data_IF_693889634093
#
_entry.id   IF_693889634093
#
_cell.length_a   1.000
_cell.length_b   1.000
_cell.length_c   1.000
_cell.angle_alpha   90.00
_cell.angle_beta   90.00
_cell.angle_gamma   90.00
#
_symmetry.space_group_name_H-M   'P 1'
#
loop_
_entity.id
_entity.type
_entity.pdbx_description
1 polymer ?
#
# COMPACT_ATOMS: atom_id res chain seq x y z
N UNK A 1 -0.83 45.40 -10.88
CA UNK A 1 -1.68 44.40 -11.46
C UNK A 1 -2.25 43.62 -10.85
N UNK A 2 -3.56 43.23 -10.56
CA UNK A 2 -4.74 42.84 -9.67
C UNK A 2 -3.97 41.57 -9.52
N UNK A 3 -4.17 41.02 -8.13
CA UNK A 3 -3.69 39.44 -7.53
C UNK A 3 -5.24 38.78 -8.10
N UNK A 4 -4.52 38.02 -9.07
CA UNK A 4 -6.13 36.72 -9.36
C UNK A 4 -6.28 36.44 -7.96
N UNK A 5 -7.30 35.78 -7.87
CA UNK A 5 -8.24 35.45 -6.36
C UNK A 5 -7.48 34.13 -6.28
N UNK A 6 -6.96 33.36 -5.35
CA UNK A 6 -6.47 32.08 -5.13
C UNK A 6 -7.54 31.12 -5.45
N UNK A 7 -7.90 30.88 -6.63
CA UNK A 7 -8.53 29.35 -6.89
C UNK A 7 -8.30 28.52 -5.87
N UNK A 8 -8.91 27.95 -4.80
CA UNK A 8 -9.04 26.08 -4.34
C UNK A 8 -7.71 25.29 -5.09
N UNK A 9 -6.99 25.80 -5.17
CA UNK A 9 -5.93 24.82 -6.05
C UNK A 9 -6.50 23.41 -6.28
N UNK A 10 -7.17 22.66 -6.54
CA UNK A 10 -7.49 21.45 -6.62
C UNK A 10 -6.05 20.70 -6.85
N UNK A 11 -6.22 19.34 -6.87
CA UNK A 11 -4.98 18.70 -6.94
C UNK A 11 -4.84 18.68 -8.08
N UNK A 12 -2.99 18.15 -8.69
CA UNK A 12 -2.85 17.52 -9.79
C UNK A 12 -2.25 16.30 -10.72
N UNK A 13 -2.54 16.13 -12.28
CA UNK A 13 -2.53 14.79 -12.49
C UNK A 13 -1.46 14.19 -12.43
N UNK A 14 -0.85 13.34 -12.19
CA UNK A 14 0.33 12.65 -12.52
C UNK A 14 0.32 11.56 -13.21
N UNK A 15 1.56 11.80 -14.03
CA UNK A 15 1.58 10.27 -15.06
C UNK A 15 3.27 9.96 -15.51
N UNK A 16 3.29 9.00 -15.37
CA UNK A 16 4.22 8.22 -15.71
C UNK A 16 4.16 7.28 -16.88
N UNK A 17 4.88 7.38 -17.83
CA UNK A 17 5.01 6.92 -19.14
C UNK A 17 6.26 6.39 -19.34
N UNK A 18 6.04 5.00 -19.50
CA UNK A 18 7.29 4.45 -19.50
C UNK A 18 8.31 4.30 -19.01
N UNK A 19 8.35 4.79 -17.72
CA UNK A 19 9.11 5.30 -16.53
C UNK A 19 10.35 4.71 -15.93
N UNK A 20 11.95 4.76 -16.63
CA UNK A 20 12.79 3.98 -16.55
C UNK A 20 13.75 4.45 -15.48
N UNK A 21 15.09 3.48 -14.71
CA UNK A 21 16.08 4.44 -14.30
C UNK A 21 17.27 3.18 -14.16
N UNK A 22 18.01 3.24 -14.78
CA UNK A 22 18.85 2.72 -15.04
C UNK A 22 20.79 3.37 -13.20
N UNK A 23 21.10 2.20 -12.80
CA UNK A 23 22.18 2.18 -12.76
C UNK A 23 23.26 1.44 -12.79
N UNK A 24 24.15 1.89 -13.55
CA UNK A 24 25.23 0.79 -14.44
C UNK A 24 24.45 -0.33 -14.88
N UNK A 25 24.87 -1.66 -14.50
CA UNK A 25 24.18 -2.54 -14.93
C UNK A 25 22.12 -2.91 -14.64
N UNK A 26 22.33 -2.18 -13.14
CA UNK A 26 21.16 -2.63 -12.42
C UNK A 26 19.83 -1.74 -12.58
N UNK A 27 18.92 -1.94 -13.37
CA UNK A 27 17.52 -1.64 -13.84
C UNK A 27 16.95 -1.59 -12.31
N UNK A 28 16.58 -0.36 -11.93
CA UNK A 28 16.21 0.30 -11.04
C UNK A 28 14.38 0.33 -10.91
N UNK A 29 14.39 0.76 -11.87
CA UNK A 29 13.06 1.38 -12.63
C UNK A 29 12.62 1.05 -14.18
N UNK A 30 11.87 0.22 -14.07
CA UNK A 30 12.01 -0.70 -15.72
C UNK A 30 10.20 -0.53 -16.33
N UNK A 31 10.38 0.53 -17.30
CA UNK A 31 8.94 0.94 -17.69
C UNK A 31 7.98 0.92 -17.36
N UNK A 32 7.93 2.07 -15.81
CA UNK A 32 6.85 1.97 -15.14
C UNK A 32 5.85 2.74 -15.98
N UNK A 33 3.93 2.65 -15.88
CA UNK A 33 2.73 3.37 -16.56
C UNK A 33 2.68 3.61 -15.06
N UNK A 34 2.17 4.92 -14.68
CA UNK A 34 1.36 5.16 -13.69
C UNK A 34 0.51 6.47 -14.04
N UNK A 35 -0.94 6.24 -13.98
CA UNK A 35 -1.43 7.46 -13.77
C UNK A 35 -2.49 7.59 -12.40
N UNK A 36 -1.86 8.80 -11.69
CA UNK A 36 -2.73 9.51 -10.47
C UNK A 36 -3.41 10.67 -10.98
N UNK A 37 -5.05 10.35 -10.53
CA UNK A 37 -5.59 11.86 -10.75
C UNK A 37 -5.67 12.47 -10.15
N UNK A 38 -6.33 13.63 -10.45
CA UNK A 38 -6.65 15.00 -9.06
C UNK A 38 -6.99 14.88 -7.80
N UNK A 39 -6.62 14.94 -7.07
CA UNK A 39 -6.78 14.46 -5.81
C UNK A 39 -6.64 13.19 -5.41
N UNK A 40 -6.56 12.14 -6.45
CA UNK A 40 -6.13 10.84 -5.56
C UNK A 40 -4.92 10.58 -4.73
N UNK A 41 -5.45 9.60 -3.86
CA UNK A 41 -4.21 9.07 -2.75
C UNK A 41 -3.95 7.61 -3.31
N UNK A 42 -2.14 7.63 -3.89
CA UNK A 42 -1.95 6.32 -4.58
C UNK A 42 -0.35 6.44 -3.82
N UNK A 43 -0.53 4.87 -3.14
CA UNK A 43 0.79 4.43 -2.68
C UNK A 43 1.58 3.03 -3.70
N UNK A 44 2.84 3.56 -3.43
CA UNK A 44 3.76 2.75 -4.37
C UNK A 44 3.83 1.58 -3.60
N UNK A 45 3.69 0.36 -3.10
CA UNK A 45 3.73 -0.44 -2.22
C UNK A 45 4.77 -1.57 -2.94
N UNK A 46 5.83 -2.79 -1.86
CA UNK A 46 6.67 -3.13 -2.35
C UNK A 46 7.70 -3.54 -1.39
N UNK A 47 8.68 -4.61 -1.54
CA UNK A 47 9.76 -4.74 -0.64
C UNK A 47 10.73 -3.80 -0.92
N UNK A 48 11.65 -3.52 -0.05
CA UNK A 48 12.83 -2.79 0.24
C UNK A 48 14.06 -3.03 -0.85
N UNK A 49 14.54 -2.09 -2.10
CA UNK A 49 15.09 -2.50 -3.20
C UNK A 49 13.76 -2.81 -4.85
N UNK A 50 12.56 -2.50 -4.58
CA UNK A 50 11.98 -2.60 -5.52
C UNK A 50 11.57 -1.36 -6.62
N UNK A 51 12.34 -0.50 -6.20
CA UNK A 51 12.43 1.05 -7.56
C UNK A 51 10.98 2.16 -6.57
N UNK A 52 10.55 1.96 -5.49
CA UNK A 52 9.84 2.87 -5.54
C UNK A 52 10.37 4.20 -4.87
N UNK A 53 11.09 4.56 -3.79
CA UNK A 53 11.72 5.22 -3.68
C UNK A 53 12.36 5.95 -4.87
N UNK A 54 13.13 5.36 -5.75
CA UNK A 54 13.82 5.83 -6.85
C UNK A 54 12.77 6.14 -7.63
N UNK A 55 11.32 5.97 -7.75
CA UNK A 55 10.47 6.31 -8.40
C UNK A 55 9.64 7.74 -7.94
N UNK A 56 9.27 7.63 -6.81
CA UNK A 56 9.25 9.30 -6.15
C UNK A 56 10.20 10.19 -6.21
N UNK A 57 11.47 9.82 -6.23
CA UNK A 57 12.45 10.52 -6.42
C UNK A 57 12.21 11.48 -7.78
N UNK A 58 12.49 10.70 -8.95
CA UNK A 58 12.36 10.58 -10.16
C UNK A 58 11.14 12.03 -10.21
N UNK A 59 9.99 11.96 -9.96
CA UNK A 59 8.74 12.47 -9.97
C UNK A 59 8.97 13.64 -8.95
N UNK A 60 9.94 13.53 -7.86
CA UNK A 60 9.80 15.17 -7.29
C UNK A 60 11.32 15.69 -8.17
N UNK A 61 11.99 15.36 -9.12
CA UNK A 61 13.28 15.52 -9.94
C UNK A 61 14.39 15.72 -9.56
N UNK A 62 14.63 14.77 -8.11
CA UNK A 62 16.23 14.72 -7.65
C UNK A 62 16.90 13.59 -8.81
N UNK A 63 16.08 12.53 -9.09
CA UNK A 63 16.59 11.76 -10.11
C UNK A 63 16.42 11.60 -11.05
N UNK A 64 17.48 12.01 -12.41
CA UNK A 64 16.83 11.87 -13.64
C UNK A 64 16.42 10.17 -14.68
N UNK A 65 15.06 10.34 -14.68
CA UNK A 65 15.19 8.93 -15.71
C UNK A 65 15.96 8.52 -16.46
N UNK A 66 16.26 7.42 -17.22
CA UNK A 66 16.93 6.66 -18.18
C UNK A 66 16.23 6.72 -19.56
N UNK A 67 15.15 6.24 -19.23
CA UNK A 67 13.96 6.66 -20.18
C UNK A 67 12.50 6.84 -19.88
N UNK A 68 11.53 7.48 -20.63
CA UNK A 68 10.01 7.39 -20.23
C UNK A 68 9.96 9.05 -19.89
N UNK A 69 8.57 9.35 -19.88
CA UNK A 69 8.40 10.86 -19.63
C UNK A 69 7.01 10.82 -18.07
N UNK A 70 7.49 12.24 -17.51
CA UNK A 70 6.45 12.39 -16.30
C UNK A 70 5.55 13.92 -16.52
N UNK A 71 4.39 13.15 -16.71
CA UNK A 71 3.37 14.69 -16.72
C UNK A 71 3.21 15.24 -15.40
N UNK A 72 2.84 16.61 -15.29
CA UNK A 72 1.91 16.61 -14.48
C UNK A 72 0.51 18.01 -15.21
N UNK A 73 0.01 17.51 -14.99
CA UNK A 73 -1.40 17.99 -15.72
C UNK A 73 -1.18 18.30 -17.49
N UNK A 74 -0.67 16.89 -17.69
CA UNK A 74 -0.06 16.63 -19.38
C UNK A 74 0.80 17.54 -19.44
N UNK A 75 1.78 17.88 -18.74
CA UNK A 75 2.89 19.21 -19.52
C UNK A 75 4.60 17.61 -18.77
N UNK A 76 4.85 17.72 -19.58
CA UNK A 76 6.17 17.19 -19.24
C UNK A 76 6.92 18.26 -18.66
N UNK A 77 7.66 17.37 -17.21
CA UNK A 77 8.38 18.39 -15.93
C UNK A 77 10.02 17.74 -16.09
N UNK A 78 9.88 16.95 -17.00
CA UNK A 78 11.60 15.83 -17.12
C UNK A 78 12.45 17.37 -17.06
N UNK A 79 12.76 18.47 -17.96
CA UNK A 79 13.47 19.73 -17.78
C UNK A 79 13.37 20.63 -17.13
N UNK A 80 12.31 20.63 -15.95
CA UNK A 80 11.92 21.17 -14.54
C UNK A 80 12.55 20.92 -13.60
N UNK A 81 13.70 21.85 -13.29
CA UNK A 81 14.49 21.32 -12.12
C UNK A 81 13.43 21.38 -10.95
N UNK A 82 13.69 20.67 -10.00
CA UNK A 82 13.22 19.73 -8.43
C UNK A 82 12.17 21.06 -7.73
N UNK A 83 13.31 22.57 -7.63
CA UNK A 83 12.44 23.44 -6.33
C UNK A 83 11.51 24.15 -7.65
N UNK A 84 11.37 24.33 -8.85
CA UNK A 84 10.11 24.19 -9.66
C UNK A 84 8.98 23.55 -10.06
N UNK A 85 9.01 22.38 -9.92
CA UNK A 85 7.98 21.35 -9.87
C UNK A 85 6.96 21.87 -8.79
N UNK A 86 7.05 22.64 -8.02
CA UNK A 86 6.01 23.02 -7.46
C UNK A 86 5.10 21.74 -6.18
N UNK A 87 6.12 20.87 -5.87
CA UNK A 87 5.67 19.61 -5.49
C UNK A 87 6.22 19.29 -3.72
N UNK A 88 5.45 18.97 -3.44
CA UNK A 88 5.50 19.15 -1.42
C UNK A 88 6.15 17.66 -1.29
N UNK A 89 7.53 17.35 -0.45
CA UNK A 89 8.11 16.35 -0.13
C UNK A 89 8.29 16.03 1.42
N UNK A 90 8.13 15.19 1.35
CA UNK A 90 8.10 14.86 2.71
C UNK A 90 9.64 13.50 2.62
N UNK A 91 10.54 13.64 3.05
CA UNK A 91 11.41 12.59 3.39
C UNK A 91 11.30 11.27 4.42
N UNK A 92 11.83 10.15 4.06
CA UNK A 92 11.63 9.39 5.40
C UNK A 92 12.41 9.86 6.55
N UNK A 93 13.85 10.55 6.36
CA UNK A 93 14.47 11.39 7.40
C UNK A 93 13.97 12.67 7.70
N UNK A 94 12.68 13.03 7.76
CA UNK A 94 11.74 14.42 7.88
C UNK A 94 12.30 15.51 7.03
N UNK A 95 14.35 15.39 7.05
CA UNK A 95 15.28 16.30 6.44
C UNK A 95 15.12 17.75 6.91
N UNK A 96 14.40 17.82 8.21
CA UNK A 96 14.11 19.27 9.09
C UNK A 96 15.69 19.57 9.52
N UNK A 97 15.84 21.10 9.41
CA UNK A 97 16.60 21.92 9.30
C UNK A 97 17.08 22.26 11.00
N UNK A 98 18.10 21.49 12.13
CA UNK A 98 18.10 21.14 13.28
C UNK A 98 18.28 22.75 14.18
N UNK A 99 19.31 23.60 13.25
CA UNK A 99 19.45 24.47 13.46
C UNK A 99 18.31 25.75 13.64
N UNK A 100 17.12 25.56 13.23
CA UNK A 100 16.35 26.28 12.86
C UNK A 100 14.59 26.15 13.99
N UNK A 101 13.87 27.01 13.96
CA UNK A 101 13.00 26.76 15.12
C UNK A 101 11.88 25.90 14.49
N UNK A 102 10.62 25.72 15.11
CA UNK A 102 9.38 24.87 13.87
C UNK A 102 8.77 25.85 13.42
N UNK A 103 8.80 27.02 13.62
CA UNK A 103 8.30 27.94 12.57
C UNK A 103 8.96 28.30 11.67
N UNK A 104 10.14 28.37 11.37
CA UNK A 104 11.16 28.86 10.45
C UNK A 104 11.31 27.51 9.80
N UNK A 105 11.45 26.32 9.78
CA UNK A 105 11.28 25.10 9.26
C UNK A 105 10.40 25.15 8.68
N UNK A 106 8.38 25.63 8.92
CA UNK A 106 7.66 25.53 8.28
C UNK A 106 8.20 26.92 7.46
N UNK A 107 8.48 28.21 7.38
CA UNK A 107 8.54 28.96 6.77
C UNK A 107 9.13 28.81 5.73
N UNK A 108 10.64 28.04 5.74
CA UNK A 108 11.42 28.05 4.55
C UNK A 108 10.50 28.13 3.81
N UNK A 109 10.31 27.00 2.75
CA UNK A 109 9.47 26.91 1.69
C UNK A 109 8.42 28.19 0.98
N UNK A 110 8.48 29.09 2.39
CA UNK A 110 7.59 30.50 1.87
C UNK A 110 8.75 31.62 1.50
N UNK A 111 9.64 31.41 2.27
CA UNK A 111 10.83 32.58 2.01
C UNK A 111 11.58 32.33 0.91
N UNK A 112 11.84 30.83 -0.04
CA UNK A 112 12.13 30.57 -1.13
C UNK A 112 11.35 31.30 -2.32
N UNK A 113 9.94 31.21 -2.21
CA UNK A 113 9.03 31.59 -3.22
C UNK A 113 9.16 33.19 -3.04
N UNK A 114 9.52 34.12 -1.72
CA UNK A 114 9.55 35.07 -1.64
C UNK A 114 7.87 35.79 -1.23
N UNK A 115 7.20 34.68 -0.79
CA UNK A 115 6.00 35.09 -0.16
C UNK A 115 6.75 36.53 0.97
N UNK A 116 5.62 37.21 1.39
CA UNK A 116 5.27 38.45 2.33
C UNK A 116 5.43 37.87 3.80
N UNK A 117 6.01 39.03 4.34
CA UNK A 117 6.10 38.32 5.51
C UNK A 117 4.74 38.13 6.54
N UNK A 118 4.41 39.15 6.90
CA UNK A 118 2.62 38.71 7.04
C UNK A 118 2.11 37.54 6.65
N UNK A 119 1.94 38.02 5.51
CA UNK A 119 1.25 36.45 4.33
C UNK A 119 2.20 34.98 4.92
N UNK A 120 3.25 34.96 5.05
CA UNK A 120 3.89 33.92 5.48
C UNK A 120 3.84 33.64 6.70
N UNK A 121 3.75 34.26 7.53
CA UNK A 121 3.32 34.47 9.23
C UNK A 121 1.72 33.79 9.23
N UNK A 122 0.73 34.04 8.43
CA UNK A 122 -0.05 33.60 8.59
C UNK A 122 -0.57 32.67 8.14
N UNK A 123 0.62 31.95 7.17
CA UNK A 123 0.31 30.62 6.33
C UNK A 123 0.64 29.49 7.70
N UNK A 124 1.74 30.08 8.03
CA UNK A 124 2.95 29.11 8.64
C UNK A 124 1.79 28.92 10.14
N UNK A 125 0.97 29.50 10.69
CA UNK A 125 0.48 29.54 11.82
C UNK A 125 -0.83 28.63 11.44
N UNK A 126 -1.58 28.78 9.96
CA UNK A 126 -2.40 27.85 9.46
C UNK A 126 -2.23 26.20 9.45
N UNK A 127 -0.87 26.44 8.93
CA UNK A 127 -0.23 25.47 8.42
C UNK A 127 0.03 24.05 10.09
N UNK A 128 0.76 25.27 11.11
CA UNK A 128 0.72 24.31 12.70
C UNK A 128 -0.27 24.22 12.87
N UNK A 129 -1.40 25.40 12.85
CA UNK A 129 -2.72 24.01 13.34
C UNK A 129 -3.13 23.10 13.08
N UNK A 130 -3.30 22.93 11.63
CA UNK A 130 -3.58 21.91 11.01
C UNK A 130 -3.04 20.42 11.36
N UNK A 131 -1.62 20.53 11.59
CA UNK A 131 -0.93 19.51 12.11
C UNK A 131 -1.15 19.47 13.82
N UNK A 132 -1.73 20.45 14.20
CA UNK A 132 -1.69 19.97 15.71
C UNK A 132 -0.75 20.92 16.73
N UNK A 133 0.14 21.98 16.23
CA UNK A 133 1.42 21.94 16.51
C UNK A 133 1.24 23.76 16.82
N UNK A 134 0.34 24.48 16.90
CA UNK A 134 0.31 25.95 16.70
C UNK A 134 1.03 26.15 18.04
N UNK A 135 1.11 25.72 19.26
CA UNK A 135 1.83 26.22 20.79
C UNK A 135 3.48 25.56 20.57
N UNK A 136 4.15 25.09 19.73
CA UNK A 136 5.37 24.68 19.37
C UNK A 136 6.58 25.57 18.16
N UNK A 137 5.62 26.61 18.10
CA UNK A 137 6.46 27.21 17.02
C UNK A 137 7.95 28.02 17.08
N UNK A 138 7.92 28.11 18.61
CA UNK A 138 9.13 28.40 18.98
C UNK A 138 10.20 27.80 19.41
N UNK A 139 9.86 25.94 19.67
CA UNK A 139 10.85 25.17 19.87
C UNK A 139 11.87 25.13 18.84
N UNK A 140 12.86 24.06 19.06
CA UNK A 140 13.96 23.87 18.44
C UNK A 140 13.70 22.18 18.10
N UNK A 141 14.10 21.67 16.85
CA UNK A 141 13.63 20.34 16.35
C UNK A 141 13.78 19.27 17.42
N UNK A 142 15.11 19.32 18.15
CA UNK A 142 15.66 18.14 19.35
C UNK A 142 15.09 18.44 20.38
N UNK A 143 14.13 19.30 20.56
CA UNK A 143 13.02 19.16 21.72
C UNK A 143 11.43 18.44 21.82
N UNK A 144 11.61 17.94 20.21
CA UNK A 144 10.20 17.50 19.83
C UNK A 144 10.46 15.66 20.08
N UNK A 145 9.61 14.87 19.94
CA UNK A 145 9.19 13.79 20.03
C UNK A 145 9.29 13.21 18.22
N UNK A 146 9.53 11.90 17.86
CA UNK A 146 9.72 12.09 16.30
C UNK A 146 8.18 12.19 15.42
N UNK A 147 6.92 11.77 16.20
CA UNK A 147 6.04 11.94 15.66
C UNK A 147 5.48 13.54 15.22
N UNK A 148 6.35 14.23 16.38
CA UNK A 148 5.67 16.15 16.29
C UNK A 148 7.17 16.32 15.22
N UNK A 149 8.36 15.90 15.28
CA UNK A 149 8.98 16.33 13.74
C UNK A 149 8.56 15.98 12.79
N UNK A 150 8.17 14.76 12.25
CA UNK A 150 6.97 14.92 11.13
C UNK A 150 6.10 15.40 10.94
N UNK A 151 5.15 15.89 12.13
CA UNK A 151 4.15 16.78 11.34
C UNK A 151 4.72 18.21 10.96
N UNK A 152 5.66 18.20 11.88
CA UNK A 152 6.34 19.62 11.03
C UNK A 152 6.79 19.49 9.85
N UNK A 153 7.54 18.18 9.30
CA UNK A 153 8.06 18.04 8.00
C UNK A 153 6.72 18.04 7.44
N UNK A 154 5.38 17.42 7.54
CA UNK A 154 4.09 17.54 7.13
C UNK A 154 3.76 18.82 6.72
N UNK A 155 3.96 19.64 7.53
CA UNK A 155 3.66 21.00 7.94
C UNK A 155 4.31 22.05 6.44
N UNK A 156 5.82 21.74 6.61
CA UNK A 156 6.49 22.52 6.16
C UNK A 156 6.32 22.25 4.50
N UNK A 157 5.83 20.62 4.19
CA UNK A 157 5.39 20.71 2.60
C UNK A 157 3.92 20.60 2.25
N UNK A 158 3.20 21.21 2.94
CA UNK A 158 2.13 21.28 2.53
C UNK A 158 1.50 23.25 2.79
N UNK A 159 2.51 24.18 3.12
CA UNK A 159 2.51 25.36 3.51
C UNK A 159 2.15 26.36 2.53
N UNK A 160 3.04 26.04 1.11
CA UNK A 160 2.84 26.63 0.19
C UNK A 160 1.59 26.00 -1.02
N UNK A 161 1.08 25.50 -0.21
CA UNK A 161 -0.63 24.51 -1.01
C UNK A 161 0.17 23.89 -2.31
N UNK A 162 1.41 22.69 -1.98
CA UNK A 162 1.22 22.47 -3.54
C UNK A 162 -0.32 21.15 -3.97
N UNK A 163 0.24 21.41 -5.33
CA UNK A 163 -1.41 20.49 -6.08
C UNK A 163 -0.83 18.94 -5.72
N UNK A 164 0.66 18.30 -5.90
CA UNK A 164 0.93 17.17 -5.18
C UNK A 164 1.59 17.02 -3.78
N UNK A 165 1.56 15.95 -3.53
CA UNK A 165 2.74 15.36 -2.30
C UNK A 165 2.89 14.15 -2.46
N UNK A 166 4.65 14.70 -2.07
CA UNK A 166 5.22 12.83 -2.50
C UNK A 166 5.70 12.79 -1.03
N UNK A 167 5.37 11.41 -0.61
CA UNK A 167 6.04 10.76 0.50
C UNK A 167 6.61 9.45 0.71
N UNK A 168 8.01 9.87 1.11
CA UNK A 168 8.73 8.10 1.25
C UNK A 168 9.06 7.86 2.35
N UNK A 169 8.08 6.97 2.92
CA UNK A 169 8.40 6.30 4.02
C UNK A 169 7.69 7.07 5.64
N UNK A 170 7.27 8.03 5.50
CA UNK A 170 7.48 9.08 6.66
C UNK A 170 7.21 8.47 8.26
N UNK A 171 6.49 7.27 7.99
CA UNK A 171 5.86 6.58 8.50
C UNK A 171 6.53 5.60 9.64
N UNK A 172 7.79 5.18 8.95
CA UNK A 172 8.78 4.32 9.41
C UNK A 172 9.66 4.28 10.62
N UNK A 173 9.47 5.49 11.44
CA UNK A 173 10.52 5.55 12.68
C UNK A 173 9.41 5.64 13.74
N UNK A 174 7.85 5.33 13.37
CA UNK A 174 7.49 5.81 14.48
C UNK A 174 6.70 4.28 15.72
N UNK A 175 6.39 4.37 16.39
CA UNK A 175 5.75 3.37 17.32
C UNK A 175 4.50 3.31 16.65
N UNK A 176 3.80 1.67 16.91
CA UNK A 176 2.53 1.58 16.20
C UNK A 176 0.92 2.57 16.73
N UNK A 177 1.43 2.77 17.87
CA UNK A 177 -0.08 3.81 18.45
C UNK A 177 0.37 5.34 17.60
N UNK A 178 1.45 5.66 17.66
CA UNK A 178 1.44 6.62 16.74
C UNK A 178 1.45 6.95 15.28
N UNK A 179 1.68 5.43 14.54
CA UNK A 179 1.51 5.75 13.35
C UNK A 179 0.10 5.49 13.10
N UNK A 180 -0.53 4.67 13.80
CA UNK A 180 -2.34 4.76 13.58
C UNK A 180 -2.94 5.87 13.86
N UNK A 181 -2.19 6.86 14.74
CA UNK A 181 -2.75 8.60 14.92
C UNK A 181 -2.64 9.22 13.58
N UNK A 182 -1.39 8.91 13.57
CA UNK A 182 -0.31 9.86 12.11
C UNK A 182 -1.33 9.46 10.79
N UNK A 183 -1.28 7.87 10.60
CA UNK A 183 -2.42 7.16 9.41
C UNK A 183 -3.95 8.57 9.31
N UNK A 184 -4.43 8.33 10.46
CA UNK A 184 -5.55 9.30 10.58
C UNK A 184 -5.45 11.11 10.27
N UNK A 185 -4.32 11.42 10.79
CA UNK A 185 -4.30 12.34 10.59
C UNK A 185 -4.04 13.01 8.61
N UNK A 186 -2.88 11.98 8.56
CA UNK A 186 -2.56 11.90 7.09
C UNK A 186 -4.04 11.89 5.84
N UNK A 187 -4.65 11.26 6.02
CA UNK A 187 -6.08 10.76 5.69
C UNK A 187 -6.64 12.08 5.83
N UNK A 188 -7.11 12.45 6.98
CA UNK A 188 -7.97 13.62 7.40
C UNK A 188 -7.41 14.85 6.32
N UNK A 189 -6.12 15.37 6.52
CA UNK A 189 -5.51 16.63 5.66
C UNK A 189 -5.64 16.39 4.35
N UNK A 190 -5.37 14.84 3.70
CA UNK A 190 -5.96 14.80 2.75
C UNK A 190 -7.12 14.95 1.44
N UNK A 191 -8.31 14.52 2.66
CA UNK A 191 -9.46 14.50 2.42
C UNK A 191 -10.17 16.59 2.62
N UNK A 192 -9.52 16.68 3.59
CA UNK A 192 -9.46 18.65 3.55
C UNK A 192 -8.78 19.41 2.44
N UNK A 193 -7.94 18.94 1.89
CA UNK A 193 -7.30 19.99 1.05
C UNK A 193 -7.13 19.41 -0.59
N UNK A 194 -8.02 17.91 -0.70
CA UNK A 194 -7.86 17.48 -1.96
C UNK A 194 -6.95 17.45 -2.53
N UNK A 195 -5.39 17.60 -2.44
CA UNK A 195 -4.42 17.13 -3.18
C UNK A 195 -3.87 15.80 -3.29
N UNK A 196 -3.66 15.58 -4.74
CA UNK A 196 -2.88 14.34 -5.12
C UNK A 196 -1.57 13.78 -4.50
N UNK A 197 -1.59 12.71 -3.98
CA UNK A 197 -1.21 12.29 -3.28
C UNK A 197 0.41 10.64 -3.58
N UNK A 198 1.53 10.66 -3.34
CA UNK A 198 1.94 9.58 -4.24
C UNK A 198 2.79 9.55 -2.96
N UNK A 199 2.71 8.52 -1.92
CA UNK A 199 2.91 7.52 -0.90
C UNK A 199 3.71 6.53 -1.41
N UNK A 200 4.98 6.36 -0.42
CA UNK A 200 5.56 5.03 -0.68
C UNK A 200 5.50 4.37 0.61
N UNK A 201 5.56 3.36 0.72
CA UNK A 201 5.59 2.43 2.12
C UNK A 201 6.12 0.60 1.60
N UNK A 202 6.77 0.33 2.62
CA UNK A 202 6.87 -0.88 2.40
C UNK A 202 6.07 -1.71 3.33
N UNK A 203 5.09 -1.29 4.15
CA UNK A 203 4.22 -2.00 5.19
C UNK A 203 2.85 -1.58 4.74
N UNK A 204 2.13 -3.09 4.78
CA UNK A 204 0.95 -3.61 4.46
C UNK A 204 -0.07 -2.90 5.03
N UNK A 205 0.03 -3.19 6.47
CA UNK A 205 -1.20 -2.54 6.99
C UNK A 205 -1.23 -0.60 6.95
N UNK A 206 -0.44 0.26 6.30
CA UNK A 206 -0.45 1.29 5.95
C UNK A 206 -1.13 1.58 4.67
N UNK A 207 -0.62 0.74 3.25
CA UNK A 207 -1.20 0.91 2.51
C UNK A 207 -2.97 1.18 2.21
N UNK A 208 -3.69 -0.31 2.80
CA UNK A 208 -4.92 -0.03 2.73
C UNK A 208 -5.84 1.11 3.02
N UNK A 209 -5.07 1.95 4.76
CA UNK A 209 -5.74 2.61 5.41
C UNK A 209 -5.84 3.73 4.42
N UNK A 210 -4.50 4.05 4.06
CA UNK A 210 -4.32 5.47 3.53
C UNK A 210 -5.01 5.58 1.92
N UNK A 211 -5.18 4.33 1.42
CA UNK A 211 -4.48 4.63 -0.48
C UNK A 211 -6.52 4.62 -0.91
N UNK A 212 -6.50 5.19 -1.67
CA UNK A 212 -7.70 5.16 -2.79
C UNK A 212 -6.91 4.13 -3.54
N UNK A 213 -5.94 3.86 -4.16
CA UNK A 213 -5.36 3.17 -4.90
C UNK A 213 -4.06 2.50 -5.20
N UNK A 214 -3.49 1.58 -4.79
CA UNK A 214 -2.48 0.62 -4.26
C UNK A 214 -1.73 0.01 -5.63
N UNK A 215 -0.69 0.41 -5.68
CA UNK A 215 0.12 0.09 -6.97
C UNK A 215 1.55 -1.19 -6.39
N UNK A 216 1.41 -2.31 -6.31
CA UNK A 216 2.50 -2.85 -6.10
C UNK A 216 3.72 -3.73 -6.51
N UNK A 217 4.68 -2.65 -6.47
CA UNK A 217 6.40 -2.90 -7.05
C UNK A 217 7.07 -4.00 -6.89
N UNK A 218 7.45 -4.87 -7.53
CA UNK A 218 8.37 -5.50 -7.40
C UNK A 218 9.55 -5.37 -8.44
N UNK A 219 10.68 -5.77 -8.08
CA UNK A 219 12.16 -6.13 -9.12
C UNK A 219 11.72 -4.81 -10.50
N UNK A 220 11.40 -3.62 -9.76
CA UNK A 220 11.47 -1.80 -10.69
C UNK A 220 10.41 -2.42 -11.43
N UNK A 221 9.12 -3.03 -11.48
CA UNK A 221 7.89 -3.03 -12.32
C UNK A 221 6.47 -2.60 -11.29
N UNK A 222 5.71 -2.48 -11.78
CA UNK A 222 4.59 -2.52 -11.01
C UNK A 222 3.40 -3.76 -11.65
N UNK A 223 3.51 -4.53 -10.76
CA UNK A 223 2.67 -5.80 -10.82
C UNK A 223 1.48 -5.90 -10.90
N UNK A 224 1.02 -4.93 -10.06
CA UNK A 224 -1.33 -4.98 -10.21
C UNK A 224 -1.24 -3.31 -9.17
N UNK A 225 -1.93 -2.43 -10.32
CA UNK A 225 -2.89 -1.42 -9.60
C UNK A 225 -4.42 -1.66 -9.35
N UNK A 226 -4.96 -1.23 -8.09
CA UNK A 226 -6.37 -1.55 -7.60
C UNK A 226 -6.54 -0.78 -6.61
N UNK A 227 -7.66 -1.08 -6.12
CA UNK A 227 -7.93 -0.32 -4.88
C UNK A 227 -7.72 -1.86 -4.01
N UNK A 228 -7.45 -1.14 -2.19
CA UNK A 228 -6.80 -2.08 -1.71
C UNK A 228 -7.81 -3.50 -1.58
N UNK A 229 -9.54 -3.62 -1.32
CA UNK A 229 -9.83 -5.03 -1.05
C UNK A 229 -9.82 -5.60 -2.58
N UNK A 230 -9.34 -5.26 -3.44
CA UNK A 230 -8.69 -5.60 -5.16
C UNK A 230 -7.47 -6.31 -5.03
N UNK A 231 -6.49 -5.47 -4.51
CA UNK A 231 -5.16 -6.02 -4.91
C UNK A 231 -4.68 -7.16 -3.70
N UNK A 232 -5.99 -7.32 -2.27
CA UNK A 232 -5.72 -8.31 -1.66
C UNK A 232 -6.81 -9.74 -1.85
N UNK A 233 -7.80 -9.15 -2.16
CA UNK A 233 -8.97 -10.46 -2.29
C UNK A 233 -8.73 -11.16 -3.62
N UNK A 234 -7.97 -9.97 -4.95
CA UNK A 234 -8.29 -10.73 -6.43
C UNK A 234 -6.51 -10.39 -6.61
N UNK A 235 -5.33 -11.00 -6.01
CA UNK A 235 -4.19 -10.70 -7.09
C UNK A 235 -4.02 -11.07 -7.86
N UNK A 236 -3.03 -10.22 -8.89
CA UNK A 236 -3.02 -10.72 -10.01
C UNK A 236 -1.58 -12.04 -10.23
N UNK A 237 -1.00 -12.16 -9.43
CA UNK A 237 0.00 -12.64 -9.38
C UNK A 237 0.00 -13.56 -8.04
N UNK A 238 1.42 -14.47 -7.97
CA UNK A 238 1.66 -15.57 -6.72
C UNK A 238 2.40 -14.35 -6.16
N UNK A 239 3.07 -13.29 -6.29
CA UNK A 239 3.90 -12.34 -6.09
C UNK A 239 3.33 -11.60 -5.18
N UNK A 240 2.01 -10.62 -5.79
CA UNK A 240 1.02 -9.92 -5.20
C UNK A 240 0.48 -10.77 -3.94
N UNK A 241 0.19 -11.80 -4.54
CA UNK A 241 -0.54 -12.92 -3.18
C UNK A 241 -0.24 -12.92 -2.02
N UNK A 242 1.20 -13.28 -1.83
CA UNK A 242 2.13 -13.91 -0.68
C UNK A 242 2.41 -12.00 -0.09
N UNK A 243 2.80 -11.12 -1.42
CA UNK A 243 3.22 -10.18 -0.59
C UNK A 243 2.69 -9.65 0.35
N UNK A 244 0.71 -9.44 0.26
CA UNK A 244 -0.07 -8.52 0.53
C UNK A 244 -0.33 -8.81 1.91
N UNK A 245 -0.38 -10.02 1.92
CA UNK A 245 -0.83 -11.03 3.13
C UNK A 245 -0.45 -12.82 2.81
N UNK A 246 -0.80 -13.19 4.37
CA UNK A 246 -0.65 -14.33 4.48
C UNK A 246 -1.20 -15.32 3.59
N UNK A 247 -1.11 -16.39 2.80
CA UNK A 247 -1.71 -17.59 1.99
C UNK A 247 -1.81 -18.83 1.61
N UNK A 248 -2.82 -19.42 1.82
CA UNK A 248 -2.66 -20.69 1.23
C UNK A 248 -2.61 -20.91 -0.25
N UNK A 249 -1.43 -21.11 -0.47
CA UNK A 249 -1.39 -21.31 -2.10
C UNK A 249 -1.02 -22.75 -2.28
N UNK A 250 -2.29 -23.59 -3.18
CA UNK A 250 -1.91 -24.83 -3.49
C UNK A 250 -1.86 -24.78 -5.05
N UNK A 251 -1.12 -25.82 -5.73
CA UNK A 251 -0.93 -26.41 -7.09
C UNK A 251 -1.97 -27.03 -7.30
N UNK A 252 -2.72 -27.13 -8.64
CA UNK A 252 -3.65 -27.48 -9.45
C UNK A 252 -3.37 -27.54 -10.69
N UNK A 253 -4.49 -27.72 -11.20
CA UNK A 253 -4.95 -28.49 -13.05
C UNK A 253 -6.49 -27.70 -12.68
N UNK A 254 -6.50 -26.83 -14.15
CA UNK A 254 -7.99 -26.95 -14.28
C UNK A 254 -8.98 -28.15 -14.92
N UNK A 255 -9.99 -28.36 -14.52
CA UNK A 255 -10.55 -29.78 -14.97
C UNK A 255 -11.55 -29.20 -15.81
N UNK A 256 -12.62 -27.99 -14.91
CA UNK A 256 -13.86 -27.72 -16.20
C UNK A 256 -13.72 -26.16 -15.75
N UNK A 257 -14.61 -25.57 -16.52
CA UNK A 257 -14.37 -23.92 -16.43
C UNK A 257 -16.38 -23.92 -17.49
N UNK A 258 -16.78 -23.70 -16.54
CA UNK A 258 -18.25 -22.72 -16.76
C UNK A 258 -18.48 -21.73 -16.40
N UNK A 259 -19.98 -21.19 -16.91
CA UNK A 259 -20.44 -20.32 -16.49
C UNK A 259 -20.66 -19.64 -15.14
N UNK A 260 -20.73 -20.43 -14.05
CA UNK A 260 -20.71 -20.33 -12.89
C UNK A 260 -19.78 -21.05 -11.85
N UNK A 261 -18.73 -21.32 -12.33
CA UNK A 261 -17.76 -21.84 -11.26
C UNK A 261 -16.57 -22.95 -12.14
N UNK A 262 -15.49 -22.93 -12.01
CA UNK A 262 -14.02 -23.29 -12.08
C UNK A 262 -13.81 -24.74 -11.25
N UNK A 263 -13.57 -25.88 -11.86
CA UNK A 263 -13.08 -27.20 -11.00
C UNK A 263 -12.07 -27.31 -11.06
N UNK A 264 -10.87 -27.30 -10.41
CA UNK A 264 -9.19 -27.38 -10.23
C UNK A 264 -9.41 -28.57 -9.25
N UNK A 265 -8.87 -29.69 -9.86
CA UNK A 265 -8.00 -30.45 -9.69
C UNK A 265 -6.26 -30.26 -8.73
N UNK A 266 -6.46 -30.25 -7.43
CA UNK A 266 -5.03 -30.48 -6.66
C UNK A 266 -3.62 -31.16 -6.98
N UNK A 267 -3.03 -30.70 -6.81
CA UNK A 267 -1.53 -31.71 -7.59
C UNK A 267 -0.41 -31.46 -6.62
N UNK A 268 -0.14 -32.17 -5.70
CA UNK A 268 -0.25 -33.99 -5.86
C UNK A 268 -1.95 -34.29 -5.22
N UNK A 269 -2.61 -35.30 -6.00
CA UNK A 269 -3.62 -35.54 -5.22
C UNK A 269 -4.43 -35.49 -6.54
N UNK A 270 -5.99 -36.10 -5.81
CA UNK A 270 -7.28 -35.86 -6.90
C UNK A 270 -8.56 -35.41 -6.48
N UNK A 271 -8.13 -34.20 -5.14
CA UNK A 271 -8.99 -33.22 -4.55
C UNK A 271 -9.82 -32.44 -5.71
N UNK A 272 -10.76 -32.35 -5.56
CA UNK A 272 -11.54 -31.21 -6.46
C UNK A 272 -11.64 -30.18 -5.39
N UNK A 273 -11.45 -28.88 -6.30
CA UNK A 273 -11.84 -27.63 -5.31
C UNK A 273 -12.37 -26.71 -6.66
N UNK A 274 -13.50 -25.91 -5.70
CA UNK A 274 -14.67 -24.73 -6.65
C UNK A 274 -13.67 -23.41 -6.50
N UNK A 275 -13.39 -22.76 -7.58
CA UNK A 275 -13.33 -20.96 -7.50
C UNK A 275 -14.80 -20.58 -8.41
N UNK A 276 -14.73 -19.37 -8.35
CA UNK A 276 -15.48 -18.90 -8.85
C UNK A 276 -15.11 -18.69 -10.63
N UNK A 277 -15.84 -18.33 -11.64
CA UNK A 277 -15.44 -18.58 -12.83
C UNK A 277 -14.60 -17.51 -12.93
N UNK A 278 -13.37 -17.60 -14.10
CA UNK A 278 -12.45 -16.81 -13.86
C UNK A 278 -11.76 -16.97 -15.20
N UNK A 279 -10.74 -16.13 -15.77
CA UNK A 279 -9.89 -16.02 -17.00
C UNK A 279 -8.92 -17.21 -17.43
N UNK A 280 -9.35 -18.67 -17.16
CA UNK A 280 -8.44 -19.67 -16.94
C UNK A 280 -9.34 -20.57 -17.95
N UNK A 281 -8.12 -21.25 -18.52
CA UNK A 281 -8.57 -22.54 -19.45
C UNK A 281 -8.45 -24.05 -18.98
N UNK A 282 -9.51 -24.82 -19.47
CA UNK A 282 -9.23 -26.07 -19.11
C UNK A 282 -8.25 -26.38 -19.33
N UNK A 283 -7.37 -27.43 -18.52
CA UNK A 283 -5.78 -28.31 -18.33
C UNK A 283 -4.93 -27.16 -17.77
N UNK A 284 -5.25 -26.13 -18.03
CA UNK A 284 -4.31 -25.16 -17.06
C UNK A 284 -4.13 -25.13 -15.56
N UNK A 285 -2.32 -25.29 -16.45
CA UNK A 285 -1.95 -25.19 -14.53
C UNK A 285 -2.06 -24.14 -13.69
N UNK A 286 -2.34 -23.77 -12.46
CA UNK A 286 -3.18 -22.69 -11.72
C UNK A 286 -2.41 -23.08 -9.97
N UNK A 287 -2.50 -21.99 -9.80
CA UNK A 287 -2.38 -21.62 -7.99
C UNK A 287 -3.53 -21.32 -7.22
N UNK A 288 -3.85 -22.18 -6.76
CA UNK A 288 -5.06 -21.94 -5.96
C UNK A 288 -4.97 -21.51 -4.84
N UNK A 289 -5.74 -19.97 -4.78
CA UNK A 289 -4.96 -18.99 -3.79
C UNK A 289 -5.88 -19.13 -2.43
N UNK A 290 -5.60 -19.24 -1.18
CA UNK A 290 -7.20 -19.24 -0.62
C UNK A 290 -6.45 -18.42 0.80
N UNK A 291 -7.12 -17.45 1.17
CA UNK A 291 -6.64 -16.84 2.42
C UNK A 291 -7.16 -17.20 3.91
N UNK A 292 -6.19 -17.09 5.02
CA UNK A 292 -6.55 -18.23 5.95
C UNK A 292 -7.65 -17.47 6.76
N UNK A 293 -7.98 -16.13 6.88
CA UNK A 293 -9.06 -15.74 7.28
C UNK A 293 -10.44 -16.51 6.63
N UNK A 294 -10.37 -16.67 5.52
CA UNK A 294 -11.56 -16.79 4.61
C UNK A 294 -11.93 -18.73 4.83
N UNK A 295 -10.95 -19.49 5.50
CA UNK A 295 -11.35 -20.60 5.93
C UNK A 295 -12.30 -20.68 7.29
N UNK A 296 -13.03 -21.37 7.57
CA UNK A 296 -13.67 -21.60 9.07
C UNK A 296 -13.44 -23.32 9.19
N UNK A 297 -12.78 -22.87 10.79
CA UNK A 297 -12.46 -24.60 10.59
C UNK A 297 -13.80 -24.87 12.42
N UNK A 298 -14.46 -25.91 11.61
CA UNK A 298 -15.32 -27.06 12.20
C UNK A 298 -15.08 -28.42 12.55
N UNK A 299 -16.41 -28.74 13.25
CA UNK A 299 -16.38 -30.20 13.81
C UNK A 299 -16.11 -31.53 12.50
N UNK A 300 -15.69 -32.84 12.33
CA UNK A 300 -15.29 -33.18 11.50
C UNK A 300 -16.56 -33.60 11.22
N UNK A 301 -16.62 -33.11 9.32
CA UNK A 301 -18.46 -33.82 8.77
C UNK A 301 -19.03 -32.20 8.85
N UNK A 302 -18.28 -31.13 8.95
CA UNK A 302 -19.25 -29.90 8.93
C UNK A 302 -19.11 -30.29 7.08
N UNK A 303 -20.82 -29.54 7.12
CA UNK A 303 -20.82 -29.33 5.79
C UNK A 303 -21.58 -28.06 4.96
N UNK A 304 -21.26 -26.96 5.51
CA UNK A 304 -21.04 -25.68 5.37
C UNK A 304 -19.83 -25.33 4.17
N UNK A 305 -20.43 -24.72 3.29
CA UNK A 305 -19.39 -24.36 2.28
C UNK A 305 -19.43 -24.98 0.52
N UNK A 306 -18.46 -24.38 -0.36
CA UNK A 306 -18.58 -25.07 -1.37
C UNK A 306 -17.44 -25.99 -1.57
N UNK A 307 -16.45 -25.73 -0.70
CA UNK A 307 -14.98 -26.40 -0.63
C UNK A 307 -15.00 -26.78 0.83
N UNK A 308 -14.69 -27.84 1.11
CA UNK A 308 -14.16 -29.08 2.21
C UNK A 308 -12.67 -29.60 2.06
N UNK A 309 -12.26 -29.25 3.13
CA UNK A 309 -10.91 -30.39 3.65
C UNK A 309 -10.80 -30.87 4.85
N UNK A 310 -11.25 -32.14 5.46
CA UNK A 310 -11.00 -32.90 6.42
C UNK A 310 -9.50 -32.81 6.79
N UNK A 311 -9.19 -32.88 7.99
CA UNK A 311 -7.50 -32.61 8.79
C UNK A 311 -7.58 -33.10 10.27
N UNK A 312 -5.99 -32.49 10.25
CA UNK A 312 -5.92 -32.67 11.87
C UNK A 312 -5.29 -31.32 12.01
N UNK A 313 -5.53 -30.74 13.28
CA UNK A 313 -4.96 -29.65 14.00
C UNK A 313 -3.31 -29.82 14.11
N UNK A 314 -2.19 -29.85 14.02
CA UNK A 314 -0.75 -29.94 13.96
C UNK A 314 -0.21 -28.41 14.82
N UNK A 315 -0.97 -27.24 14.72
CA UNK A 315 -0.34 -25.88 15.52
C UNK A 315 -1.75 -25.43 15.75
N UNK A 316 -1.60 -24.87 17.17
CA UNK A 316 -2.59 -23.41 17.03
C UNK A 316 -1.72 -22.67 18.01
N UNK A 317 -1.22 -21.11 17.52
CA UNK A 317 -1.13 -20.22 17.57
C UNK A 317 -1.95 -19.07 17.94
N UNK A 318 -1.77 -18.61 19.31
CA UNK A 318 -2.89 -17.31 19.73
C UNK A 318 -1.81 -16.28 19.10
N UNK A 319 -2.54 -15.42 18.57
CA UNK A 319 -2.30 -14.16 18.27
C UNK A 319 -3.28 -12.70 18.59
N UNK A 320 -3.36 -13.25 20.05
CA UNK A 320 -4.70 -12.08 20.84
C UNK A 320 -5.61 -11.76 20.18
N UNK A 321 -6.39 -11.33 19.31
CA UNK A 321 -7.47 -11.05 18.71
C UNK A 321 -8.15 -12.75 18.10
N UNK A 322 -7.06 -13.28 17.47
CA UNK A 322 -7.14 -14.81 16.42
C UNK A 322 -6.34 -15.59 16.91
N UNK A 323 -6.77 -16.40 16.31
CA UNK A 323 -6.21 -17.91 16.79
C UNK A 323 -5.49 -18.12 15.45
N UNK A 324 -4.16 -18.80 14.70
CA UNK A 324 -3.87 -19.30 13.66
C UNK A 324 -3.99 -20.99 13.44
N UNK A 325 -4.55 -21.08 13.11
CA UNK A 325 -4.51 -23.01 13.01
C UNK A 325 -3.51 -23.31 11.67
N UNK A 326 -2.18 -24.45 12.08
CA UNK A 326 -2.07 -25.14 10.72
C UNK A 326 -2.93 -26.52 11.17
N UNK A 327 -3.43 -27.09 10.09
CA UNK A 327 -4.07 -28.20 10.26
C UNK A 327 -3.81 -28.58 8.69
N UNK A 328 -3.19 -30.07 8.75
CA UNK A 328 -2.88 -31.25 8.39
C UNK A 328 -3.97 -32.06 7.53
N UNK A 329 -4.04 -32.27 6.14
CA UNK A 329 -5.17 -33.78 5.57
C UNK A 329 -4.17 -34.45 4.59
N UNK A 330 -3.97 -35.27 5.48
CA UNK A 330 -2.86 -36.50 4.63
C UNK A 330 -1.77 -36.19 4.59
N UNK A 331 -0.98 -36.78 3.62
CA UNK A 331 0.33 -36.58 4.16
C UNK A 331 0.92 -35.30 3.12
N UNK A 332 0.00 -34.76 2.42
CA UNK A 332 1.00 -33.59 1.14
C UNK A 332 0.20 -32.16 1.48
N UNK A 333 -1.14 -32.28 1.78
CA UNK A 333 -2.03 -30.95 2.13
C UNK A 333 -1.58 -30.06 3.22
N UNK A 334 -0.88 -28.88 3.88
CA UNK A 334 -1.04 -28.00 5.20
C UNK A 334 -2.15 -27.15 4.81
N UNK A 335 -2.95 -26.52 5.68
CA UNK A 335 -3.31 -24.92 5.13
C UNK A 335 -3.39 -24.38 6.22
N UNK A 336 -3.38 -23.00 6.25
CA UNK A 336 -3.49 -22.28 7.03
C UNK A 336 -5.03 -21.40 7.50
N UNK A 337 -5.90 -21.79 8.96
CA UNK A 337 -6.70 -21.32 9.15
C UNK A 337 -6.56 -20.01 9.73
N UNK A 338 -7.20 -19.05 10.02
CA UNK A 338 -7.13 -17.65 10.85
C UNK A 338 -9.00 -17.64 11.28
N UNK A 339 -8.91 -17.50 13.04
CA UNK A 339 -10.40 -17.75 12.97
C UNK A 339 -10.31 -16.68 14.34
N UNK A 340 -11.14 -15.44 14.20
CA UNK A 340 -11.60 -14.90 15.22
C UNK A 340 -11.89 -15.10 16.60
N UNK A 341 -10.78 -14.62 17.54
CA UNK A 341 -11.60 -15.52 19.13
C UNK A 341 -12.61 -14.42 19.33
N UNK A 342 -13.73 -15.33 19.68
CA UNK A 342 -14.57 -14.66 20.83
C UNK A 342 -14.58 -14.99 22.16
N UNK A 343 -14.64 -14.29 23.16
CA UNK A 343 -14.37 -14.42 24.65
C UNK A 343 -15.42 -15.21 25.20
N UNK A 344 -15.07 -16.47 25.94
CA UNK A 344 -16.30 -17.80 26.43
C UNK A 344 -16.25 -18.57 25.09
N UNK A 345 -15.17 -18.72 23.89
CA UNK A 345 -15.62 -19.52 22.98
C UNK A 345 -13.77 -20.63 23.20
N UNK A 346 -14.09 -22.21 23.40
CA UNK A 346 -13.19 -22.53 23.69
C UNK A 346 -12.17 -22.78 22.43
N UNK A 347 -11.03 -22.97 22.32
CA UNK A 347 -9.76 -22.87 21.45
C UNK A 347 -10.15 -24.80 21.26
N UNK A 348 -9.88 -24.86 19.55
CA UNK A 348 -9.69 -26.59 19.53
C UNK A 348 -8.37 -26.83 19.61
N UNK A 349 -8.42 -27.97 20.54
CA UNK A 349 -7.07 -28.61 20.66
C UNK A 349 -6.24 -29.16 19.69
N UNK A 350 -4.85 -29.14 19.93
CA UNK A 350 -3.48 -29.41 19.06
C UNK A 350 -3.84 -30.98 19.06
N UNK A 351 -4.54 -31.84 17.74
CA UNK A 351 -4.28 -33.24 17.09
C UNK A 351 -6.22 -33.55 17.46
N UNK A 352 -7.01 -32.18 17.23
CA UNK A 352 -8.16 -33.10 17.17
C UNK A 352 -8.63 -32.80 15.47
N UNK A 353 -9.74 -33.35 15.34
CA UNK A 353 -9.97 -33.60 13.88
C UNK A 353 -10.49 -32.47 13.86
N UNK A 354 -10.93 -31.51 12.01
CA UNK A 354 -11.78 -30.84 11.79
C UNK A 354 -11.82 -30.81 10.59
N UNK A 355 -12.81 -30.22 10.28
CA UNK A 355 -13.24 -30.10 8.83
C UNK A 355 -13.14 -28.48 8.50
N UNK A 356 -12.51 -27.52 7.33
CA UNK A 356 -12.08 -26.64 6.98
C UNK A 356 -13.17 -26.60 5.80
N UNK A 357 -13.93 -25.52 5.73
CA UNK A 357 -14.44 -25.16 4.77
C UNK A 357 -14.64 -23.56 4.45
N UNK A 358 -14.95 -23.49 3.17
CA UNK A 358 -14.84 -22.14 2.55
C UNK A 358 -15.37 -21.86 1.38
N UNK A 359 -16.18 -20.77 0.72
CA UNK A 359 -16.65 -20.57 -0.34
C UNK A 359 -16.02 -20.62 -1.51
N UNK A 360 -16.59 -20.98 -3.04
CA UNK A 360 -15.55 -20.82 -3.55
C UNK A 360 -15.51 -19.45 -4.07
N UNK A 361 -15.96 -18.22 -3.84
CA UNK A 361 -15.84 -17.04 -3.96
C UNK A 361 -14.60 -16.74 -3.22
N UNK A 362 -13.90 -17.31 -2.29
CA UNK A 362 -12.83 -17.07 -1.57
C UNK A 362 -11.54 -17.77 -2.14
N UNK A 363 -11.48 -18.74 -3.24
CA UNK A 363 -10.98 -19.01 -3.93
C UNK A 363 -10.26 -18.65 -5.32
N UNK A 364 -9.14 -17.86 -5.02
CA UNK A 364 -8.79 -17.37 -6.36
C UNK A 364 -7.88 -17.91 -7.47
N UNK A 365 -7.53 -18.30 -8.61
CA UNK A 365 -7.22 -18.74 -9.52
C UNK A 365 -6.03 -18.03 -10.01
N UNK A 366 -4.85 -18.41 -9.78
CA UNK A 366 -3.76 -17.57 -10.72
C UNK A 366 -2.68 -18.41 -11.31
N UNK A 367 -2.37 -18.34 -12.67
CA UNK A 367 -2.46 -18.94 -13.46
C UNK A 367 -0.92 -19.30 -13.23
N UNK A 368 0.15 -20.42 -13.38
CA UNK A 368 1.54 -20.69 -12.71
C UNK A 368 2.20 -19.87 -14.08
N UNK A 369 1.85 -19.74 -15.08
CA UNK A 369 2.59 -18.59 -15.92
C UNK A 369 3.18 -17.68 -15.37
N UNK A 370 3.97 -16.72 -15.74
CA UNK A 370 4.04 -15.47 -15.89
C UNK A 370 3.03 -14.96 -16.58
N UNK A 371 2.64 -13.75 -16.38
CA UNK A 371 2.08 -12.70 -17.44
C UNK A 371 3.21 -12.35 -18.27
N UNK A 372 2.54 -12.89 -19.87
CA UNK A 372 3.62 -12.23 -20.78
C UNK A 372 4.15 -10.81 -21.31
#
# INVERSE_FOLDING_TARGET
>A
MAGRPVESRHGAEVRLVGLSRDYGEVAAVRAVDLTIAPGEFVTLLGPSGSGKTTTLMMVAGFVHPTAGDILLDGQSVLAVAAHRRDLGVVFQSYALFPHMSVSDNVAFPLRMRHVDRREAHRRVETALEMVQLGALGSRRIHELSGGQQQRVALARALVFQPPVLLMDEPLGALDRRLREQMQLEIKRIHRTLGLTVLYVTHDQEEAPILSDRIAVMHEGRIHQVGRPADVYERPATLFVADFVGESNALAGRVEEVSSERTVVRLCPGDRLLYGLAGPVATGQRVRVMIRPEALTVGPTGSADGDNRVDGVIEEALYLGQAIRYVVRSGDALTLIARMTRRMGEGDVAVGSGVTLTWSRGSTVLIPDTPPS
#
